data_IF_810428157944
#
_entry.id   IF_810428157944
#
_cell.length_a   1.000
_cell.length_b   1.000
_cell.length_c   1.000
_cell.angle_alpha   90.00
_cell.angle_beta   90.00
_cell.angle_gamma   90.00
#
_symmetry.space_group_name_H-M   'P 1'
#
loop_
_entity.id
_entity.type
_entity.pdbx_description
1 polymer ?
#
# COMPACT_ATOMS: atom_id res chain seq x y z
N UNK A 1 5.51 -11.97 -17.77
CA UNK A 1 4.45 -11.35 -17.23
C UNK A 1 4.54 -10.89 -15.54
N UNK A 2 3.86 -10.35 -14.97
CA UNK A 2 3.87 -9.73 -13.04
C UNK A 2 3.41 -11.52 -12.43
N UNK A 3 2.11 -12.24 -12.85
CA UNK A 3 1.93 -13.11 -12.41
C UNK A 3 3.38 -14.53 -12.25
N UNK A 4 4.12 -14.46 -13.31
CA UNK A 4 5.51 -14.59 -13.23
C UNK A 4 6.64 -14.55 -12.74
N UNK A 5 6.64 -13.17 -12.17
CA UNK A 5 7.65 -12.64 -10.67
C UNK A 5 7.15 -13.14 -9.73
N UNK A 6 5.82 -12.80 -9.62
CA UNK A 6 5.37 -13.30 -8.02
C UNK A 6 5.11 -14.56 -8.15
N UNK A 7 5.02 -15.56 -8.71
CA UNK A 7 5.04 -16.95 -8.68
C UNK A 7 6.48 -17.37 -8.42
N UNK A 8 7.55 -16.91 -8.77
CA UNK A 8 9.09 -16.70 -8.68
C UNK A 8 9.28 -16.32 -7.54
N UNK A 9 8.97 -15.16 -6.97
CA UNK A 9 9.40 -14.73 -5.78
C UNK A 9 8.51 -15.52 -4.55
N UNK A 10 7.32 -15.89 -4.73
CA UNK A 10 6.87 -16.98 -3.63
C UNK A 10 7.73 -18.12 -3.43
N UNK A 11 8.24 -19.00 -4.22
CA UNK A 11 9.18 -19.57 -4.33
C UNK A 11 10.38 -19.27 -3.23
N UNK A 12 11.06 -18.08 -3.90
CA UNK A 12 11.83 -17.49 -3.11
C UNK A 12 11.77 -17.41 -1.61
N UNK A 13 10.75 -16.89 -1.03
CA UNK A 13 9.98 -17.18 -0.07
C UNK A 13 10.35 -18.27 1.33
N UNK A 14 9.77 -19.67 0.59
CA UNK A 14 9.41 -20.69 0.78
C UNK A 14 10.72 -21.32 1.39
N UNK A 15 12.33 -20.31 0.25
CA UNK A 15 13.57 -21.28 1.03
C UNK A 15 14.13 -19.85 1.64
N UNK A 16 13.54 -18.68 2.06
CA UNK A 16 14.40 -17.47 2.73
C UNK A 16 14.36 -17.75 4.31
N UNK A 17 15.41 -17.71 4.47
CA UNK A 17 15.75 -17.78 5.90
C UNK A 17 15.34 -17.29 7.15
N UNK A 18 14.60 -15.39 7.01
CA UNK A 18 13.83 -14.91 7.61
C UNK A 18 12.20 -14.75 7.05
N UNK A 19 12.22 -15.77 5.73
CA UNK A 19 10.57 -15.71 5.78
C UNK A 19 10.38 -14.17 4.91
N UNK A 20 11.57 -13.80 4.14
CA UNK A 20 11.18 -12.34 3.56
C UNK A 20 11.69 -12.55 2.31
N UNK A 21 11.06 -11.93 1.12
CA UNK A 21 11.40 -11.21 -0.20
C UNK A 21 11.02 -10.68 -0.91
N UNK A 22 11.76 -9.69 -1.01
CA UNK A 22 11.13 -8.41 -2.21
C UNK A 22 10.82 -9.27 -3.27
N UNK A 23 10.02 -8.75 -3.91
CA UNK A 23 9.30 -9.10 -5.39
C UNK A 23 8.84 -7.91 -6.00
N UNK A 24 9.78 -7.58 -7.50
CA UNK A 24 9.90 -6.41 -8.13
C UNK A 24 8.48 -6.26 -9.03
N UNK A 25 7.87 -5.95 -8.00
CA UNK A 25 6.31 -5.34 -8.62
C UNK A 25 6.05 -4.47 -9.57
N UNK A 26 6.20 -3.08 -8.75
CA UNK A 26 6.27 -2.19 -9.75
C UNK A 26 6.91 -1.60 -10.67
N UNK A 27 7.14 -1.38 -11.64
CA UNK A 27 8.43 -0.32 -12.79
C UNK A 27 8.60 0.38 -11.81
N UNK A 28 9.59 1.80 -12.23
CA UNK A 28 9.73 3.38 -11.92
C UNK A 28 8.56 3.34 -12.26
N UNK A 29 8.41 3.84 -13.40
CA UNK A 29 7.48 4.70 -13.77
C UNK A 29 5.90 4.57 -13.29
N UNK A 30 4.98 3.05 -13.13
CA UNK A 30 4.79 2.71 -11.85
C UNK A 30 4.55 3.32 -10.84
N UNK A 31 5.69 3.57 -10.00
CA UNK A 31 5.92 3.88 -8.83
C UNK A 31 5.72 5.69 -8.84
N UNK A 32 6.31 6.11 -10.45
CA UNK A 32 6.25 7.42 -10.11
C UNK A 32 4.65 8.44 -10.12
N UNK A 33 3.99 7.05 -10.78
CA UNK A 33 2.36 7.84 -11.10
C UNK A 33 1.54 7.49 -9.76
N UNK A 34 2.62 6.45 -8.57
CA UNK A 34 2.07 6.19 -7.19
C UNK A 34 1.76 7.35 -6.49
N UNK A 35 3.95 7.81 -7.04
CA UNK A 35 4.09 9.19 -6.13
C UNK A 35 3.12 10.11 -6.34
N UNK A 36 2.44 10.78 -7.82
CA UNK A 36 2.20 11.18 -8.05
C UNK A 36 0.70 11.61 -7.15
N UNK A 37 -0.13 10.26 -7.45
CA UNK A 37 -1.35 9.98 -7.14
C UNK A 37 -1.13 10.52 -5.47
N UNK A 38 -0.25 10.22 -4.66
CA UNK A 38 0.12 10.78 -3.40
C UNK A 38 -0.29 12.33 -2.60
N UNK A 39 0.86 12.47 -3.62
CA UNK A 39 0.76 14.00 -3.60
C UNK A 39 -0.44 14.86 -4.11
N UNK A 40 -1.28 14.27 -5.01
CA UNK A 40 -2.92 14.88 -5.27
C UNK A 40 -3.81 14.69 -4.19
N UNK A 41 -3.48 13.41 -3.52
CA UNK A 41 -4.34 13.40 -2.84
C UNK A 41 -4.40 14.36 -1.50
N UNK A 42 -5.63 14.94 -0.46
CA UNK A 42 -6.01 15.45 0.47
C UNK A 42 -6.09 14.73 1.70
N UNK A 43 -4.90 14.48 1.91
CA UNK A 43 -4.79 14.14 3.99
C UNK A 43 -5.87 15.21 4.65
N UNK A 44 -6.60 14.86 5.75
CA UNK A 44 -6.93 15.98 6.65
C UNK A 44 -5.50 16.01 7.63
N UNK A 45 -4.95 17.19 8.07
CA UNK A 45 -3.90 17.11 8.73
C UNK A 45 -5.02 16.80 10.24
N UNK A 46 -4.27 16.17 11.30
CA UNK A 46 -5.35 15.68 12.20
C UNK A 46 -5.00 16.77 13.17
N UNK A 47 -6.02 17.48 13.85
CA UNK A 47 -6.54 18.38 14.98
C UNK A 47 -5.44 18.16 15.92
N UNK A 48 -4.44 19.15 16.17
CA UNK A 48 -3.13 19.03 17.15
C UNK A 48 -4.04 18.71 18.22
N UNK A 49 -5.21 19.38 18.90
CA UNK A 49 -5.37 19.52 20.23
C UNK A 49 -6.88 18.99 20.42
N UNK A 50 -7.11 18.36 21.27
CA UNK A 50 -9.03 18.84 21.65
C UNK A 50 -8.89 18.84 22.87
N UNK A 51 -9.64 20.12 23.11
CA UNK A 51 -9.74 20.28 24.76
C UNK A 51 -11.57 19.87 25.03
N UNK A 52 -11.78 19.00 26.22
CA UNK A 52 -13.21 19.08 26.75
C UNK A 52 -12.85 19.03 28.53
N UNK A 53 -13.79 20.15 28.85
CA UNK A 53 -13.83 20.70 30.18
C UNK A 53 -12.01 20.39 30.94
N UNK A 54 -11.46 21.15 30.06
CA UNK A 54 -10.42 21.25 30.83
C UNK A 54 -9.05 20.38 30.73
N UNK A 55 -9.28 19.31 29.96
CA UNK A 55 -8.62 18.15 29.92
C UNK A 55 -8.34 18.74 28.27
N UNK A 56 -7.07 18.26 28.62
CA UNK A 56 -6.38 18.02 26.57
C UNK A 56 -6.23 17.00 26.17
N UNK A 57 -5.94 16.51 25.03
CA UNK A 57 -5.80 15.40 24.06
C UNK A 57 -5.54 15.61 23.28
N UNK A 58 -4.10 14.92 22.88
CA UNK A 58 -3.27 15.20 20.97
C UNK A 58 -3.76 13.92 20.56
N UNK A 59 -4.94 13.80 19.53
CA UNK A 59 -5.25 13.23 18.76
C UNK A 59 -5.11 12.50 17.13
N UNK A 60 -4.06 11.67 17.07
CA UNK A 60 -3.45 11.93 15.75
C UNK A 60 -4.08 11.12 15.00
N UNK A 61 -5.27 11.63 14.12
CA UNK A 61 -6.23 10.62 13.35
C UNK A 61 -5.97 10.89 12.03
N UNK A 62 -5.01 9.52 11.15
CA UNK A 62 -4.71 9.59 9.72
C UNK A 62 -6.50 9.16 9.18
N UNK A 63 -7.24 9.62 8.91
CA UNK A 63 -8.56 9.67 7.88
C UNK A 63 -7.94 8.54 7.03
N UNK A 64 -7.88 7.68 6.84
CA UNK A 64 -7.42 6.27 5.69
C UNK A 64 -8.79 6.84 5.16
N UNK A 65 -8.86 7.60 4.15
CA UNK A 65 -10.07 7.46 3.17
C UNK A 65 -9.18 5.96 2.04
N UNK A 66 -10.27 4.81 2.20
CA UNK A 66 -9.76 3.96 1.40
C UNK A 66 -9.21 4.41 0.03
N UNK A 67 -8.01 4.12 -0.29
CA UNK A 67 -7.25 4.50 -1.45
C UNK A 67 -8.04 4.54 -3.06
N UNK A 68 -8.43 4.94 -3.81
CA UNK A 68 -9.20 5.17 -4.89
C UNK A 68 -8.60 3.81 -5.54
N UNK A 69 -9.03 3.22 -5.53
CA UNK A 69 -8.92 1.49 -6.72
C UNK A 69 -8.71 1.93 -8.11
N UNK A 70 -7.77 2.91 -8.73
CA UNK A 70 -7.26 3.31 -9.90
C UNK A 70 -5.64 2.74 -9.89
N UNK A 71 -5.41 3.31 -11.37
CA UNK A 71 -3.91 2.96 -11.68
C UNK A 71 -3.21 1.80 -11.30
N UNK A 72 -1.48 2.17 -11.05
CA UNK A 72 -1.17 1.17 -10.37
C UNK A 72 -1.11 0.45 -9.37
N UNK A 73 -2.01 1.10 -8.62
CA UNK A 73 -2.67 0.75 -6.93
C UNK A 73 -3.30 -0.39 -7.47
N UNK A 74 -4.62 -0.27 -8.42
CA UNK A 74 -5.70 -1.14 -8.48
C UNK A 74 -4.93 -2.65 -9.35
N UNK A 75 -3.94 -2.27 -10.39
CA UNK A 75 -4.02 -3.46 -10.99
C UNK A 75 -2.46 -4.03 -10.14
N UNK A 76 -2.24 -3.73 -9.24
CA UNK A 76 -1.40 -4.54 -7.64
C UNK A 76 -2.51 -5.41 -7.44
N UNK A 77 -3.42 -4.34 -6.76
CA UNK A 77 -4.60 -5.18 -5.70
C UNK A 77 -4.87 -6.13 -6.72
N UNK A 78 -5.64 -6.47 -7.49
CA UNK A 78 -6.05 -7.40 -8.90
C UNK A 78 -5.13 -8.28 -9.16
N UNK A 79 -3.69 -8.36 -9.23
CA UNK A 79 -2.77 -9.07 -9.50
C UNK A 79 -2.75 -9.98 -8.10
N UNK A 80 -2.50 -9.35 -6.96
CA UNK A 80 -2.54 -10.12 -5.76
C UNK A 80 -3.91 -11.37 -5.23
N UNK A 81 -5.05 -10.41 -5.88
CA UNK A 81 -6.12 -11.24 -5.43
C UNK A 81 -6.05 -12.64 -6.52
N UNK A 82 -6.11 -12.14 -7.84
CA UNK A 82 -5.76 -13.01 -8.81
C UNK A 82 -4.52 -14.34 -8.04
N UNK A 83 -3.75 -13.84 -7.87
CA UNK A 83 -2.56 -14.80 -7.54
C UNK A 83 -3.06 -15.75 -6.12
N UNK A 84 -3.43 -14.82 -5.25
CA UNK A 84 -3.91 -15.75 -4.08
C UNK A 84 -5.01 -16.56 -4.21
N UNK A 85 -5.93 -16.61 -5.45
CA UNK A 85 -7.16 -17.33 -5.76
C UNK A 85 -6.63 -18.37 -6.03
N UNK A 86 -5.40 -18.36 -7.17
CA UNK A 86 -5.00 -19.35 -7.99
C UNK A 86 -4.06 -20.45 -7.97
N UNK A 87 -3.33 -19.82 -6.41
CA UNK A 87 -2.09 -20.69 -5.32
C UNK A 87 -2.64 -22.23 -5.10
#
# INVERSE_FOLDING_TARGET
TRITAIRRGLRRLQTAPRGITSLPFLSAAEIDLLVTDAQLASYRTATPEIEHLGRRVHQDFDVCFPAPRTGAFAALADCLETCLHSA
#
